data_IF_983301527192
#
_entry.id   IF_983301527192
#
_cell.length_a   1.000
_cell.length_b   1.000
_cell.length_c   1.000
_cell.angle_alpha   90.00
_cell.angle_beta   90.00
_cell.angle_gamma   90.00
#
_symmetry.space_group_name_H-M   'P 1'
#
loop_
_entity.id
_entity.type
_entity.pdbx_description
1 polymer ?
#
# COMPACT_ATOMS: atom_id res chain seq x y z
N UNK A 1 -33.87 13.83 34.44
CA UNK A 1 -32.54 12.72 34.75
C UNK A 1 -31.13 12.99 34.69
N UNK A 2 -30.50 13.46 35.24
CA UNK A 2 -29.24 14.11 35.14
C UNK A 2 -28.09 12.99 34.85
N UNK A 3 -27.46 13.22 33.67
CA UNK A 3 -26.58 12.44 33.51
C UNK A 3 -25.22 13.12 34.44
N UNK A 4 -24.67 11.86 34.93
CA UNK A 4 -23.96 12.70 35.77
C UNK A 4 -22.98 13.39 35.03
N UNK A 5 -22.10 14.29 35.37
CA UNK A 5 -20.78 14.75 34.82
C UNK A 5 -19.53 13.80 34.67
N UNK A 6 -19.27 12.90 35.29
CA UNK A 6 -18.48 11.60 35.11
C UNK A 6 -18.59 11.07 33.70
N UNK A 7 -19.83 10.72 33.56
CA UNK A 7 -20.59 9.84 32.59
C UNK A 7 -19.87 10.76 31.17
N UNK A 8 -20.66 11.61 31.37
CA UNK A 8 -20.70 12.61 30.11
C UNK A 8 -19.51 13.03 29.98
N UNK A 9 -17.83 13.00 30.83
CA UNK A 9 -16.76 13.13 30.46
C UNK A 9 -15.91 11.77 30.03
N UNK A 10 -16.69 10.21 30.28
CA UNK A 10 -16.23 9.20 29.70
C UNK A 10 -16.79 9.28 28.68
N UNK A 11 -17.80 9.13 28.11
CA UNK A 11 -18.62 8.91 26.78
C UNK A 11 -17.77 9.85 25.79
N UNK A 12 -17.44 11.05 26.32
CA UNK A 12 -16.75 12.01 25.25
C UNK A 12 -15.40 11.44 25.61
N UNK A 13 -14.45 11.08 26.21
CA UNK A 13 -12.78 10.36 25.84
C UNK A 13 -13.31 9.07 25.14
N UNK A 14 -14.26 8.42 25.09
CA UNK A 14 -14.44 7.55 24.14
C UNK A 14 -14.41 7.40 22.85
N UNK A 15 -15.51 8.65 22.70
CA UNK A 15 -15.58 9.54 21.36
C UNK A 15 -14.09 9.80 21.08
N UNK A 16 -13.60 10.96 21.40
CA UNK A 16 -12.46 11.19 20.73
C UNK A 16 -11.53 9.91 20.31
N UNK A 17 -11.73 8.77 21.28
CA UNK A 17 -10.44 7.97 20.82
C UNK A 17 -10.60 7.42 19.84
N UNK A 18 -12.04 7.07 19.67
CA UNK A 18 -13.05 6.43 18.25
C UNK A 18 -12.50 7.29 16.86
N UNK A 19 -12.85 8.35 17.40
CA UNK A 19 -12.39 9.23 16.49
C UNK A 19 -10.98 9.08 16.07
N UNK A 20 -9.76 9.68 16.54
CA UNK A 20 -8.36 9.44 16.72
C UNK A 20 -8.57 8.05 15.99
N UNK A 21 -8.61 6.75 16.31
CA UNK A 21 -8.57 5.27 15.49
C UNK A 21 -8.66 5.88 14.51
N UNK A 22 -10.27 6.28 13.95
CA UNK A 22 -10.43 5.95 12.73
C UNK A 22 -9.77 6.64 11.98
N UNK A 23 -9.36 7.83 12.18
CA UNK A 23 -8.42 8.81 12.14
C UNK A 23 -6.96 8.27 11.16
N UNK A 24 -6.81 7.87 12.20
CA UNK A 24 -4.71 7.28 11.95
C UNK A 24 -5.18 5.87 10.74
N UNK A 25 -6.33 5.13 10.95
CA UNK A 25 -6.68 3.86 9.72
C UNK A 25 -6.94 4.68 8.40
N UNK A 26 -7.76 5.61 8.46
CA UNK A 26 -7.95 6.57 7.11
C UNK A 26 -6.61 7.01 6.32
N UNK A 27 -5.92 7.56 7.28
CA UNK A 27 -4.36 8.70 6.98
C UNK A 27 -3.31 7.50 6.58
N UNK A 28 -2.98 6.19 7.66
CA UNK A 28 -2.02 5.03 7.16
C UNK A 28 -2.50 4.20 5.47
N UNK A 29 -4.29 4.67 5.36
CA UNK A 29 -4.71 3.26 4.01
C UNK A 29 -4.12 4.61 2.99
N UNK A 30 -4.67 5.82 3.11
CA UNK A 30 -4.19 6.87 2.01
C UNK A 30 -3.21 6.91 1.77
N UNK A 31 -2.23 7.37 2.84
CA UNK A 31 -0.71 6.81 2.34
C UNK A 31 -0.23 5.66 1.64
N UNK A 32 -0.54 4.55 1.92
CA UNK A 32 -0.44 2.98 1.17
C UNK A 32 -0.96 3.25 0.14
N UNK A 33 -2.06 3.76 -0.40
CA UNK A 33 -2.99 4.36 -1.94
C UNK A 33 -1.78 5.14 -2.59
N UNK A 34 -1.68 6.67 -2.24
CA UNK A 34 -0.33 7.08 -2.92
C UNK A 34 0.92 6.38 -3.39
N UNK A 35 1.67 5.89 -2.03
CA UNK A 35 2.68 4.48 -3.23
C UNK A 35 2.26 3.79 -3.75
N UNK A 36 0.94 2.93 -3.63
CA UNK A 36 0.58 2.34 -4.97
C UNK A 36 0.60 2.92 -6.21
N UNK A 37 -0.27 3.91 -6.23
CA UNK A 37 -0.64 5.20 -7.45
C UNK A 37 1.08 5.62 -7.80
N UNK A 38 2.10 5.91 -6.88
CA UNK A 38 3.75 6.02 -7.62
C UNK A 38 4.54 5.19 -7.75
N UNK A 39 3.93 3.68 -7.49
CA UNK A 39 4.32 2.43 -8.14
C UNK A 39 3.91 2.71 -9.56
N UNK A 40 2.34 2.99 -10.17
CA UNK A 40 2.04 2.18 -11.18
C UNK A 40 2.23 3.10 -11.87
N UNK A 41 2.47 4.89 -11.52
CA UNK A 41 3.38 6.21 -12.34
C UNK A 41 4.52 5.60 -12.88
N UNK A 42 5.49 4.84 -12.28
CA UNK A 42 6.63 4.66 -12.21
C UNK A 42 6.60 3.22 -13.15
N UNK A 43 5.76 2.73 -13.46
CA UNK A 43 5.63 1.47 -14.41
C UNK A 43 4.70 1.82 -15.87
N UNK A 44 3.96 3.14 -15.85
CA UNK A 44 3.96 3.87 -16.92
C UNK A 44 4.81 4.39 -17.57
N UNK A 45 5.67 5.10 -16.83
CA UNK A 45 6.93 5.72 -17.55
C UNK A 45 8.06 4.91 -17.67
N UNK A 46 8.23 3.51 -17.08
CA UNK A 46 9.09 2.68 -17.73
C UNK A 46 8.79 2.41 -19.28
N UNK A 47 7.56 1.83 -19.68
CA UNK A 47 6.60 1.53 -20.43
C UNK A 47 7.27 2.83 -21.61
N UNK A 48 7.04 3.97 -21.58
CA UNK A 48 6.82 4.78 -22.52
C UNK A 48 8.61 5.15 -22.61
N UNK A 49 9.45 5.29 -21.43
CA UNK A 49 10.91 5.32 -21.78
C UNK A 49 11.30 4.02 -22.74
N UNK A 50 10.80 2.63 -22.95
CA UNK A 50 10.92 1.40 -23.39
C UNK A 50 10.68 2.15 -24.79
N UNK A 51 9.60 2.51 -25.26
CA UNK A 51 8.69 2.84 -26.28
C UNK A 51 10.21 4.14 -27.13
N UNK A 52 9.77 4.91 -26.43
CA UNK A 52 10.98 5.95 -27.06
C UNK A 52 12.62 5.68 -27.50
N UNK A 53 12.78 4.78 -25.92
CA UNK A 53 14.26 4.03 -26.45
C UNK A 53 14.30 3.06 -27.87
N UNK A 54 13.06 2.42 -27.78
CA UNK A 54 13.30 1.40 -29.21
C UNK A 54 12.89 2.26 -30.30
N UNK A 55 11.97 2.80 -30.36
CA UNK A 55 12.06 4.10 -31.77
C UNK A 55 13.04 4.91 -32.03
N UNK A 56 14.19 5.08 -31.56
CA UNK A 56 15.33 5.68 -31.62
C UNK A 56 16.27 5.01 -32.16
N UNK A 57 16.15 3.57 -32.94
CA UNK A 57 16.74 2.28 -33.81
C UNK A 57 18.47 2.32 -33.92
N UNK A 58 19.10 3.06 -32.95
CA UNK A 58 20.72 3.21 -32.74
C UNK A 58 21.15 2.16 -31.49
N UNK A 59 19.99 2.18 -31.07
CA UNK A 59 20.28 1.40 -28.99
C UNK A 59 20.64 0.15 -29.17
N UNK A 60 22.13 -0.50 -28.97
CA UNK A 60 22.21 -1.69 -28.74
C UNK A 60 21.42 -2.75 -27.42
N UNK A 61 21.17 -3.88 -27.85
CA UNK A 61 19.72 -4.16 -27.20
C UNK A 61 20.41 -4.82 -25.55
N UNK A 62 21.50 -5.01 -25.24
CA UNK A 62 21.89 -5.39 -23.83
C UNK A 62 21.64 -4.09 -23.50
N UNK A 63 22.66 -3.10 -24.22
CA UNK A 63 22.75 -1.30 -23.23
C UNK A 63 20.69 -1.22 -22.46
N UNK A 64 19.92 -1.48 -23.68
CA UNK A 64 18.84 -1.77 -22.87
C UNK A 64 17.90 -2.55 -22.12
N UNK A 65 18.50 -3.74 -22.19
CA UNK A 65 17.85 -4.43 -21.07
C UNK A 65 18.51 -4.09 -20.18
N UNK A 66 19.87 -3.82 -19.81
CA UNK A 66 20.54 -3.34 -18.72
C UNK A 66 20.19 -2.52 -17.67
N UNK A 67 19.64 -1.35 -18.87
CA UNK A 67 18.63 -0.29 -18.10
C UNK A 67 17.58 -0.46 -17.63
N UNK A 68 16.95 -1.25 -18.79
CA UNK A 68 15.51 -1.84 -18.62
C UNK A 68 15.20 -2.53 -16.94
N UNK A 69 15.84 -3.53 -17.13
CA UNK A 69 16.24 -4.19 -15.15
C UNK A 69 16.52 -3.58 -14.42
N UNK A 70 17.34 -2.33 -14.78
CA UNK A 70 17.64 -1.68 -13.36
C UNK A 70 16.48 -0.92 -12.82
N UNK A 71 15.28 -0.09 -14.17
CA UNK A 71 14.23 0.40 -14.15
C UNK A 71 13.45 -0.45 -13.23
N UNK A 72 13.27 -1.55 -13.28
CA UNK A 72 12.81 -2.44 -12.86
C UNK A 72 12.45 -2.88 -11.33
N UNK A 73 13.98 -2.66 -11.04
CA UNK A 73 14.63 -3.18 -9.83
C UNK A 73 14.11 -1.96 -9.07
N UNK A 74 14.14 -0.87 -9.07
CA UNK A 74 13.48 -0.02 -8.70
C UNK A 74 12.24 -0.01 -8.20
N UNK A 75 11.20 -0.51 -9.14
CA UNK A 75 9.90 -0.27 -8.71
C UNK A 75 9.90 -2.05 -7.82
N UNK A 76 11.00 -3.06 -7.97
CA UNK A 76 10.57 -3.92 -7.32
C UNK A 76 11.05 -3.52 -5.36
N UNK A 77 11.89 -2.70 -5.54
CA UNK A 77 12.15 -2.11 -4.05
C UNK A 77 11.20 -1.36 -3.26
N UNK A 78 10.41 -0.90 -4.62
CA UNK A 78 9.52 -0.02 -3.93
C UNK A 78 7.86 -0.73 -3.44
N UNK A 79 7.69 -1.64 -4.12
CA UNK A 79 6.75 -2.80 -3.77
C UNK A 79 7.11 -3.86 -2.78
N UNK A 80 8.52 -3.79 -1.84
CA UNK A 80 9.14 -4.25 -0.65
C UNK A 80 8.96 -3.25 -0.05
N UNK A 81 9.02 -1.57 0.00
CA UNK A 81 8.94 -1.05 0.86
C UNK A 81 7.41 -0.65 0.77
N UNK A 82 6.04 -0.57 0.45
CA UNK A 82 4.78 -0.73 0.54
C UNK A 82 4.90 -1.77 1.22
N UNK A 83 5.20 -3.18 0.91
CA UNK A 83 5.02 -4.32 1.94
C UNK A 83 5.14 -4.17 3.32
N UNK A 84 6.46 -3.60 3.50
CA UNK A 84 7.27 -3.23 4.55
C UNK A 84 6.19 -2.11 5.15
N UNK A 85 5.75 -1.01 4.88
CA UNK A 85 4.82 -0.20 5.09
C UNK A 85 3.48 -0.45 5.68
N UNK A 86 2.82 -1.18 5.00
CA UNK A 86 1.85 -1.95 5.30
C UNK A 86 1.76 -3.27 5.79
N UNK A 87 3.30 -4.11 6.43
CA UNK A 87 3.17 -4.63 7.27
C UNK A 87 2.46 -6.15 6.84
N UNK A 88 2.40 -6.43 5.26
CA UNK A 88 1.88 -7.43 5.46
C UNK A 88 2.66 -7.71 3.61
N UNK A 89 2.63 -8.99 2.91
CA UNK A 89 3.37 -9.34 1.92
C UNK A 89 1.96 -8.56 1.17
N UNK A 90 1.63 -7.82 0.28
CA UNK A 90 0.54 -7.52 -0.21
C UNK A 90 0.51 -7.68 -1.63
N UNK A 91 1.59 -7.44 -2.31
CA UNK A 91 2.48 -7.28 -3.48
C UNK A 91 3.30 -8.19 -3.71
N UNK A 92 3.63 -9.31 -4.33
CA UNK A 92 4.41 -10.18 -4.64
C UNK A 92 5.79 -9.65 -5.52
N UNK A 93 7.35 -9.84 -5.92
CA UNK A 93 7.47 -9.50 -6.56
C UNK A 93 7.68 -10.20 -8.01
N UNK A 94 6.92 -11.60 -7.86
CA UNK A 94 6.37 -12.51 -9.11
C UNK A 94 5.79 -11.64 -9.61
N UNK A 95 4.59 -11.01 -9.60
CA UNK A 95 4.02 -10.11 -10.48
C UNK A 95 4.25 -9.29 -11.95
N UNK A 96 5.83 -8.92 -11.64
CA UNK A 96 6.64 -8.69 -12.43
C UNK A 96 7.51 -9.37 -13.45
N UNK A 97 6.93 -10.74 -13.46
CA UNK A 97 7.96 -11.88 -13.85
C UNK A 97 7.78 -11.20 -15.63
N UNK A 98 6.55 -10.97 -15.92
CA UNK A 98 6.19 -11.00 -17.31
C UNK A 98 6.95 -9.32 -17.83
N UNK A 99 7.26 -8.57 -17.19
CA UNK A 99 7.96 -7.77 -17.75
C UNK A 99 9.46 -8.15 -17.92
N UNK A 100 10.22 -8.67 -17.05
CA UNK A 100 11.38 -9.39 -16.74
C UNK A 100 11.87 -10.10 -18.01
N UNK A 101 10.81 -10.87 -18.38
CA UNK A 101 11.01 -11.99 -19.35
C UNK A 101 10.29 -11.07 -20.70
N UNK A 102 10.71 -10.11 -20.93
CA UNK A 102 10.81 -9.24 -22.36
C UNK A 102 12.26 -9.68 -22.82
N UNK A 103 11.99 -10.60 -24.23
CA UNK A 103 12.72 -10.73 -25.19
C UNK A 103 13.74 -9.64 -25.83
N UNK A 104 14.96 -9.20 -25.36
CA UNK A 104 15.09 -7.65 -25.91
C UNK A 104 15.94 -7.72 -27.65
N UNK A 105 16.28 -9.05 -27.50
CA UNK A 105 16.77 -9.55 -28.98
C UNK A 105 15.91 -9.56 -29.96
N UNK A 106 14.28 -9.57 -29.81
CA UNK A 106 13.24 -9.12 -31.39
C UNK A 106 13.52 -7.68 -31.64
N UNK A 107 14.06 -7.31 -30.75
CA UNK A 107 15.18 -5.85 -31.51
C UNK A 107 16.14 -5.58 -32.80
N UNK A 108 16.72 -6.73 -32.51
CA UNK A 108 17.97 -6.62 -33.65
C UNK A 108 17.23 -7.42 -35.30
N UNK A 109 15.71 -8.17 -34.90
CA UNK A 109 15.39 -8.73 -35.73
C UNK A 109 14.00 -7.77 -36.32
N UNK A 110 14.21 -6.54 -36.34
CA UNK A 110 13.54 -5.51 -36.59
C UNK A 110 11.92 -5.61 -36.38
N UNK A 111 11.40 -5.63 -34.90
CA UNK A 111 10.23 -6.81 -34.32
C UNK A 111 9.95 -5.52 -33.57
N UNK A 112 10.56 -3.89 -33.37
CA UNK A 112 10.66 -3.38 -32.43
C UNK A 112 9.39 -2.77 -31.75
N UNK A 113 7.96 -3.04 -32.52
CA UNK A 113 6.76 -2.96 -32.45
C UNK A 113 6.16 -3.61 -30.97
N UNK A 114 6.58 -5.48 -31.84
CA UNK A 114 6.52 -6.66 -31.29
C UNK A 114 6.75 -6.47 -29.93
N UNK A 115 7.85 -6.11 -29.04
CA UNK A 115 8.36 -5.73 -28.65
C UNK A 115 7.52 -4.63 -27.24
N UNK A 116 7.30 -3.37 -27.85
CA UNK A 116 6.89 -2.19 -27.01
C UNK A 116 5.40 -2.78 -27.04
N UNK A 117 4.63 -3.07 -27.62
CA UNK A 117 2.76 -4.08 -28.01
C UNK A 117 3.42 -4.50 -26.85
N UNK A 118 3.95 -5.84 -26.25
CA UNK A 118 4.14 -7.12 -25.52
C UNK A 118 4.39 -6.29 -24.15
N UNK A 119 5.44 -5.50 -24.26
CA UNK A 119 5.65 -4.52 -22.51
C UNK A 119 4.43 -3.53 -22.47
N UNK A 120 4.30 -3.20 -22.75
CA UNK A 120 2.38 -2.19 -22.44
C UNK A 120 1.50 -3.07 -22.04
N UNK A 121 1.51 -4.53 -22.59
CA UNK A 121 0.33 -5.39 -22.45
C UNK A 121 0.63 -5.99 -20.89
N UNK A 122 1.68 -6.36 -20.88
CA UNK A 122 2.71 -6.75 -19.56
C UNK A 122 2.24 -5.42 -18.66
N UNK A 123 2.42 -4.43 -18.73
CA UNK A 123 2.37 -3.26 -17.73
C UNK A 123 0.91 -3.05 -17.48
N UNK A 124 0.21 -3.09 -18.24
CA UNK A 124 -1.37 -3.05 -18.38
C UNK A 124 -1.88 -4.35 -17.17
N UNK A 125 -1.37 -5.53 -18.24
CA UNK A 125 -1.45 -6.66 -16.49
C UNK A 125 -1.37 -6.47 -15.30
N UNK A 126 -0.02 -5.99 -15.29
CA UNK A 126 1.11 -5.91 -13.75
C UNK A 126 0.05 -4.47 -13.11
N UNK A 127 0.06 -3.43 -13.77
CA UNK A 127 -1.08 -2.56 -13.08
C UNK A 127 -2.38 -2.98 -12.55
N UNK A 128 -3.03 -3.74 -13.10
CA UNK A 128 -4.66 -4.31 -12.95
C UNK A 128 -4.54 -5.11 -11.74
N UNK A 129 -3.11 -6.41 -11.83
CA UNK A 129 -2.66 -6.92 -10.55
C UNK A 129 -2.79 -6.40 -9.35
N UNK A 130 -1.98 -5.11 -9.54
CA UNK A 130 -1.67 -4.55 -8.48
C UNK A 130 -2.97 -3.69 -7.80
N UNK A 131 -3.55 -2.93 -8.38
CA UNK A 131 -5.07 -2.92 -8.04
C UNK A 131 -5.95 -3.56 -8.16
N UNK A 132 -6.06 -4.70 -8.10
CA UNK A 132 -7.28 -6.34 -7.76
C UNK A 132 -6.76 -6.40 -6.21
N UNK A 133 -5.08 -6.34 -6.08
CA UNK A 133 -4.57 -6.89 -4.80
C UNK A 133 -4.87 -6.10 -3.76
N UNK A 134 -4.82 -5.03 -4.00
CA UNK A 134 -4.86 -3.30 -3.26
C UNK A 134 -6.53 -3.55 -2.55
N UNK A 135 -6.82 -3.67 -3.52
CA UNK A 135 -8.77 -3.23 -3.63
C UNK A 135 -9.27 -4.59 -2.40
N UNK A 136 -8.80 -5.89 -2.73
CA UNK A 136 -8.79 -7.02 -1.81
C UNK A 136 -8.21 -7.06 -0.63
N UNK A 137 -7.00 -6.33 -0.48
CA UNK A 137 -6.67 -6.38 0.78
C UNK A 137 -7.23 -5.61 2.12
N UNK A 138 -7.65 -4.11 1.22
CA UNK A 138 -7.96 -2.54 2.13
C UNK A 138 -9.78 -3.01 2.29
N UNK A 139 -10.22 -3.43 1.35
CA UNK A 139 -11.93 -3.71 1.36
C UNK A 139 -12.62 -4.93 1.40
N UNK A 140 -11.96 -5.83 1.33
CA UNK A 140 -12.07 -7.62 1.53
C UNK A 140 -11.99 -8.08 3.12
N UNK A 141 -11.07 -8.02 2.57
CA UNK A 141 -9.70 -8.83 3.72
C UNK A 141 -9.43 -8.46 4.95
N UNK A 142 -9.60 -6.75 5.08
CA UNK A 142 -9.72 -6.02 6.23
C UNK A 142 -10.91 -5.35 6.47
N UNK A 143 -12.03 -5.63 5.74
CA UNK A 143 -13.10 -5.07 6.00
C UNK A 143 -13.31 -4.63 7.41
N UNK A 144 -14.08 -3.64 7.19
CA UNK A 144 -14.56 -2.89 8.97
C UNK A 144 -14.54 -3.90 10.47
N UNK A 145 -15.11 -5.41 9.65
CA UNK A 145 -15.37 -5.97 10.92
C UNK A 145 -13.67 -6.75 11.85
N UNK A 146 -12.92 -6.75 10.79
CA UNK A 146 -11.75 -7.01 10.99
C UNK A 146 -10.82 -6.41 11.75
N UNK A 147 -11.20 -4.47 11.28
CA UNK A 147 -10.52 -3.92 11.25
C UNK A 147 -10.79 -3.40 13.21
N UNK A 148 -12.11 -3.57 13.23
CA UNK A 148 -12.90 -3.14 14.37
C UNK A 148 -12.52 -4.47 15.64
N UNK A 149 -12.45 -5.71 15.42
CA UNK A 149 -11.72 -6.70 16.13
C UNK A 149 -10.39 -6.08 17.03
N UNK A 150 -9.41 -5.56 16.04
CA UNK A 150 -8.27 -4.96 16.61
C UNK A 150 -8.29 -3.89 17.09
N UNK A 151 -8.96 -2.80 17.11
CA UNK A 151 -9.07 -1.50 17.51
C UNK A 151 -10.00 -2.07 19.04
N UNK A 152 -10.82 -2.81 18.97
CA UNK A 152 -11.86 -3.43 20.65
C UNK A 152 -10.92 -3.48 21.62
N UNK A 153 -9.80 -4.34 21.78
CA UNK A 153 -8.52 -4.87 22.34
C UNK A 153 -7.90 -3.71 23.05
N UNK A 154 -7.63 -2.86 22.16
CA UNK A 154 -6.78 -1.28 22.39
C UNK A 154 -7.70 -0.15 23.52
N UNK A 155 -9.07 -0.01 22.93
CA UNK A 155 -10.22 0.30 23.58
C UNK A 155 -10.14 -0.37 25.03
N UNK A 156 -9.98 -1.64 25.11
CA UNK A 156 -9.85 -2.39 26.39
C UNK A 156 -9.02 -1.92 27.35
N UNK A 157 -7.76 -1.88 26.91
CA UNK A 157 -6.62 -1.78 27.76
C UNK A 157 -7.51 -0.03 28.37
N UNK A 158 -7.01 0.87 27.03
CA UNK A 158 -7.77 2.33 27.53
C UNK A 158 -8.14 2.58 28.96
N UNK A 159 -9.51 1.88 28.36
CA UNK A 159 -11.08 1.76 29.30
C UNK A 159 -10.80 1.37 31.10
N UNK A 160 -9.48 -0.06 30.78
CA UNK A 160 -8.76 -0.32 32.00
C UNK A 160 -8.42 0.33 32.51
N UNK A 161 -7.27 1.73 31.82
CA UNK A 161 -6.30 2.18 32.51
C UNK A 161 -7.50 3.38 33.14
N UNK A 162 -8.14 4.13 32.74
CA UNK A 162 -9.08 5.20 33.15
C UNK A 162 -9.61 4.15 34.65
N UNK A 163 -10.08 3.37 34.59
CA UNK A 163 -10.88 2.59 35.58
C UNK A 163 -9.72 2.09 36.80
N UNK A 164 -8.46 2.32 36.59
CA UNK A 164 -7.81 2.28 37.40
C UNK A 164 -6.73 3.32 38.11
N UNK A 165 -7.27 4.37 37.10
CA UNK A 165 -6.79 5.98 37.46
C UNK A 165 -8.16 6.42 38.45
N UNK A 166 -9.37 6.12 38.35
CA UNK A 166 -10.97 6.20 38.90
C UNK A 166 -10.93 5.48 40.25
N UNK A 167 -9.87 4.35 40.55
CA UNK A 167 -10.50 3.62 41.21
C UNK A 167 -8.76 4.11 42.12
N UNK A 168 -7.71 4.29 41.58
CA UNK A 168 -7.10 5.42 42.68
C UNK A 168 -7.17 6.35 43.01
N UNK A 169 -8.09 7.03 42.56
CA UNK A 169 -8.44 8.82 42.51
C UNK A 169 -9.48 8.41 44.37
N UNK A 170 -10.17 7.25 44.25
CA UNK A 170 -11.25 7.22 45.04
C UNK A 170 -11.04 6.20 46.22
N UNK A 171 -9.82 5.73 46.37
CA UNK A 171 -9.02 5.28 47.60
C UNK A 171 -8.48 6.30 47.97
N UNK A 172 -7.97 7.54 47.52
CA UNK A 172 -7.17 8.51 48.18
C UNK A 172 -8.32 9.43 48.98
N UNK A 173 -9.24 9.53 48.70
CA UNK A 173 -10.05 10.52 48.84
C UNK A 173 -11.14 10.04 49.66
N UNK A 174 -10.42 8.60 49.91
CA UNK A 174 -11.37 7.88 51.45
C UNK A 174 -10.55 7.26 52.03
N UNK A 175 -9.29 7.80 52.37
CA UNK A 175 -7.87 7.73 53.80
C UNK A 175 -8.21 9.15 53.89
#
# INVERSE_FOLDING_TARGET
MTISPWVAFITLVLGWIFVISKDHIALHRSEALKQKDSIIDKLEKLNDWLEKTVATKSSNASKIETLYSAKLSDIEIRITQINYHVKSEIISSTILLPLRDLDFDLMSKNKQDEISNRSLLNTLNVCEKIHTTFHQYYFIDKGLIKTANKVFPELYGVAAGLLAILLFIFLINYI
#
